data_IF_340770988424
#
_entry.id   IF_340770988424
#
_cell.length_a   1.000
_cell.length_b   1.000
_cell.length_c   1.000
_cell.angle_alpha   90.00
_cell.angle_beta   90.00
_cell.angle_gamma   90.00
#
_symmetry.space_group_name_H-M   'P 1'
#
loop_
_entity.id
_entity.type
_entity.pdbx_description
1 polymer ?
#
# COMPACT_ATOMS: atom_id res chain seq x y z
N UNK A 1 -34.08 4.49 40.47
CA UNK A 1 -34.55 3.42 40.17
C UNK A 1 -33.45 3.29 39.03
N UNK A 2 -32.97 3.73 38.51
CA UNK A 2 -31.23 3.97 37.45
C UNK A 2 -30.17 3.97 38.02
N UNK A 3 -29.97 4.44 38.78
CA UNK A 3 -29.18 4.65 40.43
C UNK A 3 -28.71 3.31 40.71
N UNK A 4 -29.60 2.44 40.75
CA UNK A 4 -29.61 1.30 41.81
C UNK A 4 -28.90 0.42 40.80
N UNK A 5 -29.62 0.03 39.60
CA UNK A 5 -28.60 -1.02 38.33
C UNK A 5 -27.40 -0.15 38.18
N UNK A 6 -26.91 1.25 38.14
CA UNK A 6 -26.06 1.51 38.10
C UNK A 6 -24.75 0.99 38.90
N UNK A 7 -25.49 1.37 40.18
CA UNK A 7 -24.58 1.07 41.19
C UNK A 7 -24.02 -0.94 41.43
N UNK A 8 -25.13 -1.26 41.36
CA UNK A 8 -24.81 -2.81 41.35
C UNK A 8 -24.46 -3.88 40.22
N UNK A 9 -24.30 -3.07 38.85
CA UNK A 9 -23.62 -3.94 37.07
C UNK A 9 -22.15 -2.88 37.56
N UNK A 10 -22.58 -1.77 37.58
CA UNK A 10 -21.30 -0.87 37.12
C UNK A 10 -20.05 -1.31 37.82
N UNK A 11 -20.30 -1.01 39.30
CA UNK A 11 -19.21 -1.42 40.55
C UNK A 11 -18.66 -2.63 40.37
N UNK A 12 -18.81 -3.54 39.47
CA UNK A 12 -18.47 -4.36 39.58
C UNK A 12 -17.44 -4.94 38.26
N UNK A 13 -17.74 -4.09 37.16
CA UNK A 13 -16.88 -3.75 35.88
C UNK A 13 -15.74 -3.12 36.09
N UNK A 14 -14.40 -3.35 35.73
CA UNK A 14 -13.17 -2.49 35.71
C UNK A 14 -13.37 -1.81 34.44
N UNK A 15 -14.26 -0.60 34.18
CA UNK A 15 -14.27 -0.57 33.44
C UNK A 15 -13.56 0.67 32.51
N UNK A 16 -12.29 0.87 31.66
CA UNK A 16 -11.82 1.77 30.97
C UNK A 16 -12.63 2.72 30.57
N UNK A 17 -12.32 4.02 30.79
CA UNK A 17 -12.97 5.25 30.79
C UNK A 17 -13.99 5.80 29.43
N UNK A 18 -14.00 5.12 28.47
CA UNK A 18 -14.65 4.84 27.23
C UNK A 18 -15.99 4.14 27.33
N UNK A 19 -15.99 2.90 28.20
CA UNK A 19 -16.89 2.22 28.23
C UNK A 19 -18.02 2.21 29.40
N UNK A 20 -17.79 3.09 29.94
CA UNK A 20 -18.68 3.52 30.79
C UNK A 20 -19.56 4.55 30.82
N UNK A 21 -19.64 5.03 29.52
CA UNK A 21 -21.06 5.64 29.15
C UNK A 21 -21.99 4.89 27.54
N UNK A 22 -20.84 3.85 27.36
CA UNK A 22 -21.97 2.96 26.02
C UNK A 22 -22.65 1.75 26.71
N UNK A 23 -22.44 1.41 27.59
CA UNK A 23 -23.04 0.25 28.49
C UNK A 23 -24.42 0.41 29.05
N UNK A 24 -24.61 1.86 29.78
CA UNK A 24 -25.80 2.35 30.31
C UNK A 24 -26.81 2.41 29.10
N UNK A 25 -26.06 3.40 28.33
CA UNK A 25 -26.85 3.63 26.81
C UNK A 25 -27.95 2.90 26.23
N UNK A 26 -26.78 1.60 26.34
CA UNK A 26 -27.12 0.50 25.38
C UNK A 26 -27.91 -0.64 26.17
N UNK A 27 -27.79 -0.65 27.42
CA UNK A 27 -29.18 -1.19 28.17
C UNK A 27 -30.47 -0.37 28.50
N UNK A 28 -30.39 0.70 28.46
CA UNK A 28 -31.17 1.87 27.69
C UNK A 28 -32.07 1.97 27.39
N UNK A 29 -31.39 1.42 25.71
CA UNK A 29 -32.43 1.09 24.78
C UNK A 29 -33.19 0.34 25.26
N UNK A 30 -32.28 -1.27 24.98
CA UNK A 30 -33.05 -2.44 25.29
C UNK A 30 -34.06 -2.39 26.62
N UNK A 31 -34.79 -1.58 27.48
CA UNK A 31 -35.40 -1.56 28.20
C UNK A 31 -36.50 -0.63 27.78
N UNK A 32 -35.98 0.33 26.92
CA UNK A 32 -37.12 1.43 26.22
C UNK A 32 -37.66 0.21 25.53
N UNK A 33 -36.84 -0.09 24.47
CA UNK A 33 -37.71 -1.41 23.41
C UNK A 33 -38.32 -2.15 24.07
N UNK A 34 -37.80 -3.42 25.13
CA UNK A 34 -38.60 -3.75 25.75
C UNK A 34 -39.91 -3.43 25.96
N UNK A 35 -40.13 -1.95 26.98
CA UNK A 35 -41.32 -1.46 27.58
C UNK A 35 -42.17 -1.14 26.29
N UNK A 36 -41.58 -0.71 25.37
CA UNK A 36 -42.43 0.07 24.08
C UNK A 36 -43.36 -1.76 23.67
N UNK A 37 -42.95 -2.87 23.78
CA UNK A 37 -43.50 -3.99 23.38
C UNK A 37 -44.22 -4.34 24.38
N UNK A 38 -43.87 -4.62 25.81
CA UNK A 38 -44.93 -4.85 26.80
C UNK A 38 -45.99 -3.74 26.66
N UNK A 39 -45.93 -2.49 26.28
CA UNK A 39 -46.90 -1.39 26.34
C UNK A 39 -48.14 -1.57 25.10
N UNK A 40 -47.35 -1.87 23.67
CA UNK A 40 -48.23 -2.41 22.87
C UNK A 40 -49.15 -3.53 23.22
N UNK A 41 -48.84 -5.13 23.86
CA UNK A 41 -49.49 -5.67 24.27
C UNK A 41 -50.77 -5.71 24.99
N UNK A 42 -50.17 -4.50 26.37
CA UNK A 42 -51.34 -4.27 27.39
C UNK A 42 -52.29 -3.39 26.71
N UNK A 43 -51.71 -3.21 25.51
CA UNK A 43 -53.05 -1.79 24.61
C UNK A 43 -53.92 -2.48 23.64
N UNK A 44 -53.79 -4.21 23.76
CA UNK A 44 -54.66 -5.01 22.83
C UNK A 44 -53.67 -5.28 21.38
N UNK A 45 -52.91 -5.11 21.08
CA UNK A 45 -52.38 -5.49 19.68
C UNK A 45 -51.95 -6.50 19.58
N UNK A 46 -52.07 -7.07 18.70
CA UNK A 46 -52.56 -8.72 18.37
C UNK A 46 -50.92 -9.16 17.91
N UNK A 47 -50.58 -10.40 18.37
CA UNK A 47 -49.08 -10.61 18.22
C UNK A 47 -48.62 -10.49 16.26
N UNK A 48 -49.41 -11.13 16.22
CA UNK A 48 -49.37 -10.95 14.58
C UNK A 48 -49.27 -9.68 14.18
N UNK A 49 -49.54 -8.68 14.34
CA UNK A 49 -48.86 -7.20 13.88
C UNK A 49 -47.91 -6.94 14.60
N UNK A 50 -47.36 -6.97 15.84
CA UNK A 50 -46.10 -6.75 16.11
C UNK A 50 -45.14 -7.23 15.58
N UNK A 51 -45.29 -8.83 15.17
CA UNK A 51 -44.07 -9.30 14.80
C UNK A 51 -44.03 -8.91 13.14
N UNK A 52 -44.85 -8.09 12.35
CA UNK A 52 -44.67 -7.50 10.91
C UNK A 52 -43.48 -6.05 11.34
N UNK A 53 -44.16 -5.43 12.53
CA UNK A 53 -43.15 -4.50 12.93
C UNK A 53 -41.86 -4.87 13.34
N UNK A 54 -41.68 -6.01 14.27
CA UNK A 54 -40.34 -6.07 14.72
C UNK A 54 -39.71 -6.49 13.46
N UNK A 55 -40.04 -7.67 13.10
CA UNK A 55 -39.25 -7.94 11.22
C UNK A 55 -38.89 -6.81 10.16
N UNK A 56 -39.81 -5.52 10.26
CA UNK A 56 -39.44 -4.10 10.08
C UNK A 56 -38.30 -3.89 10.17
N UNK A 57 -38.35 -3.26 11.38
CA UNK A 57 -37.10 -3.04 12.28
C UNK A 57 -35.79 -3.70 12.17
N UNK A 58 -36.08 -5.17 12.34
CA UNK A 58 -35.22 -5.83 12.13
C UNK A 58 -34.49 -5.83 10.94
N UNK A 59 -34.76 -5.95 9.66
CA UNK A 59 -34.57 -5.73 8.22
C UNK A 59 -33.80 -4.39 8.44
N UNK A 60 -34.20 -3.00 8.60
CA UNK A 60 -33.97 -2.05 9.03
C UNK A 60 -32.30 -2.09 9.99
N UNK A 61 -32.38 -2.64 11.11
CA UNK A 61 -31.15 -2.62 12.16
C UNK A 61 -30.55 -3.77 11.12
N UNK A 62 -30.65 -3.98 10.35
CA UNK A 62 -29.65 -5.24 9.64
C UNK A 62 -28.82 -4.26 8.65
N UNK A 63 -29.56 -3.91 7.79
CA UNK A 63 -28.81 -2.99 6.59
C UNK A 63 -28.19 -1.96 7.73
N UNK A 64 -28.66 -1.45 8.81
CA UNK A 64 -27.64 -0.44 9.17
C UNK A 64 -26.17 -0.62 10.12
N UNK A 65 -26.53 -2.19 10.64
CA UNK A 65 -25.08 -3.31 11.06
C UNK A 65 -24.28 -3.58 10.34
N UNK A 66 -24.66 -3.46 8.68
CA UNK A 66 -24.07 -4.44 7.49
C UNK A 66 -22.75 -4.25 7.71
N UNK A 67 -21.88 -3.01 7.67
CA UNK A 67 -20.80 -2.60 7.54
C UNK A 67 -20.30 -3.12 8.89
N UNK A 68 -20.30 -3.16 9.82
CA UNK A 68 -20.15 -3.65 11.43
C UNK A 68 -20.01 -5.05 11.21
N UNK A 69 -20.97 -6.31 10.87
CA UNK A 69 -20.78 -7.28 10.63
C UNK A 69 -19.56 -7.96 9.32
N UNK A 70 -19.63 -7.09 8.31
CA UNK A 70 -18.68 -7.58 7.16
C UNK A 70 -17.11 -7.34 7.94
N UNK A 71 -17.06 -6.28 8.85
CA UNK A 71 -15.86 -6.09 8.45
C UNK A 71 -15.36 -6.94 9.96
N UNK A 72 -16.47 -7.53 11.04
CA UNK A 72 -16.26 -8.61 11.90
C UNK A 72 -15.84 -9.71 11.25
N UNK A 73 -16.72 -10.17 10.48
CA UNK A 73 -16.26 -11.53 9.80
C UNK A 73 -15.07 -11.22 9.24
N UNK A 74 -14.77 -10.66 8.01
CA UNK A 74 -13.40 -10.30 7.67
C UNK A 74 -12.32 -10.32 8.65
N UNK A 75 -12.44 -9.82 9.50
CA UNK A 75 -11.57 -10.10 10.88
C UNK A 75 -11.26 -11.61 11.56
N UNK A 76 -12.32 -12.59 11.57
CA UNK A 76 -12.38 -13.89 11.96
C UNK A 76 -11.50 -14.13 10.30
N UNK A 77 -12.05 -14.16 9.24
CA UNK A 77 -11.32 -14.72 8.20
C UNK A 77 -10.02 -14.52 7.97
N UNK A 78 -9.24 -13.59 8.26
CA UNK A 78 -7.57 -12.70 8.50
C UNK A 78 -7.10 -13.73 9.51
N UNK A 79 -7.53 -13.50 10.43
CA UNK A 79 -7.36 -14.71 11.55
C UNK A 79 -6.77 -16.02 11.33
N UNK A 80 -7.92 -16.23 10.87
CA UNK A 80 -7.83 -18.07 10.32
C UNK A 80 -7.10 -18.14 8.86
N UNK A 81 -7.21 -17.84 7.90
CA UNK A 81 -6.28 -17.92 6.33
C UNK A 81 -4.76 -16.96 6.59
N UNK A 82 -5.04 -15.86 7.11
CA UNK A 82 -3.92 -15.39 7.34
C UNK A 82 -3.38 -14.64 6.11
N UNK A 83 -4.02 -14.42 5.11
CA UNK A 83 -3.29 -13.57 4.04
C UNK A 83 -2.17 -12.60 4.22
N UNK A 84 -2.82 -11.54 5.53
CA UNK A 84 -1.55 -10.66 6.19
C UNK A 84 -1.16 -11.04 7.42
N UNK A 85 -0.12 -10.84 8.25
CA UNK A 85 0.55 -11.29 9.55
C UNK A 85 0.95 -10.05 9.95
N UNK A 86 1.23 -10.17 11.39
CA UNK A 86 1.65 -8.81 11.98
C UNK A 86 3.07 -8.61 11.54
N UNK A 87 3.50 -7.57 11.31
CA UNK A 87 4.86 -7.77 10.75
C UNK A 87 4.90 -7.55 9.13
N UNK A 88 4.72 -7.83 8.58
CA UNK A 88 4.05 -8.04 7.06
C UNK A 88 4.27 -6.41 6.52
N UNK A 89 4.96 -6.59 5.55
CA UNK A 89 4.88 -5.30 4.77
C UNK A 89 3.73 -5.60 3.59
N UNK A 90 3.19 -4.72 3.17
CA UNK A 90 1.86 -4.67 2.58
C UNK A 90 1.84 -3.32 1.80
N UNK A 91 1.21 -3.53 0.67
CA UNK A 91 0.63 -2.08 -0.19
C UNK A 91 -1.14 -2.75 -0.39
N UNK A 92 -1.88 -1.25 0.34
CA UNK A 92 -3.31 -1.41 0.12
C UNK A 92 -4.09 -0.07 -0.30
N UNK A 93 -4.87 -0.05 -1.73
CA UNK A 93 -4.89 1.09 -1.80
C UNK A 93 -4.04 2.19 -2.15
N UNK A 94 -2.77 2.14 -2.69
CA UNK A 94 -1.95 2.39 -2.72
C UNK A 94 -1.41 3.15 -1.51
N UNK A 95 -1.42 2.43 -0.30
CA UNK A 95 -1.12 2.97 0.89
C UNK A 95 -0.19 1.94 1.31
N UNK A 96 1.29 2.22 1.36
CA UNK A 96 2.17 1.22 1.53
C UNK A 96 2.60 1.58 3.09
N UNK A 97 3.16 -0.06 3.88
CA UNK A 97 3.30 0.07 5.49
C UNK A 97 3.22 -1.41 6.21
N UNK A 98 4.06 -1.41 7.24
CA UNK A 98 3.90 -2.30 8.65
C UNK A 98 2.45 -2.75 9.17
N UNK A 99 2.12 -4.25 8.90
CA UNK A 99 0.82 -4.07 9.02
C UNK A 99 1.33 -4.69 11.08
N UNK A 100 0.83 -3.40 11.88
CA UNK A 100 0.93 -3.07 13.43
C UNK A 100 0.19 -4.01 14.51
N UNK A 101 -0.91 -4.09 13.79
CA UNK A 101 -2.25 -5.40 14.73
C UNK A 101 -3.09 -4.97 14.10
N UNK A 102 -3.83 -5.94 13.96
CA UNK A 102 -4.82 -7.05 13.81
C UNK A 102 -5.65 -7.27 14.73
N UNK A 103 -7.05 -6.02 14.90
CA UNK A 103 -8.34 -5.79 15.53
C UNK A 103 -9.84 -6.62 15.08
N UNK A 104 -10.39 -6.94 15.46
CA UNK A 104 -11.84 -7.16 15.27
C UNK A 104 -12.45 -6.40 13.78
N UNK A 105 -12.43 -5.24 13.97
CA UNK A 105 -13.04 -4.61 12.97
C UNK A 105 -11.95 -4.11 11.92
N UNK A 106 -11.38 -4.04 12.59
CA UNK A 106 -10.04 -3.22 11.67
C UNK A 106 -8.03 -3.43 12.15
N UNK A 107 -7.51 -3.04 11.12
CA UNK A 107 -6.07 -3.63 11.48
C UNK A 107 -5.30 -2.24 11.48
N UNK A 108 -4.11 -2.34 11.53
CA UNK A 108 -3.55 -0.82 11.60
C UNK A 108 -2.30 -1.50 10.82
N UNK A 109 -2.13 -0.29 10.18
CA UNK A 109 -0.76 -0.07 9.55
C UNK A 109 0.15 1.23 9.47
N UNK A 110 1.32 0.68 9.97
CA UNK A 110 2.07 1.86 10.34
C UNK A 110 3.07 2.05 8.49
N UNK A 111 3.07 3.21 8.19
CA UNK A 111 3.43 3.83 7.32
C UNK A 111 5.13 3.86 7.38
N UNK A 112 6.08 4.26 6.09
CA UNK A 112 7.51 4.42 5.98
C UNK A 112 7.42 6.09 7.29
N UNK A 113 6.49 6.88 7.25
CA UNK A 113 6.69 8.07 8.01
C UNK A 113 6.21 7.62 9.50
N UNK A 114 5.95 6.46 9.75
CA UNK A 114 5.57 6.44 11.18
C UNK A 114 3.58 7.04 11.70
N UNK A 115 3.12 6.90 10.37
CA UNK A 115 1.41 7.40 10.56
C UNK A 115 0.80 6.22 10.70
N UNK A 116 0.42 5.93 11.97
CA UNK A 116 -0.92 4.61 12.21
C UNK A 116 -1.77 4.96 10.90
N UNK A 117 -2.33 4.27 10.08
CA UNK A 117 -3.29 4.08 8.81
C UNK A 117 -4.22 2.73 9.82
N UNK A 118 -5.54 3.37 10.20
CA UNK A 118 -6.42 1.96 10.62
C UNK A 118 -7.45 1.92 9.28
N UNK A 119 -7.46 0.55 8.92
CA UNK A 119 -7.86 -0.01 7.54
C UNK A 119 -8.50 -0.72 8.23
N UNK A 120 -10.20 -0.70 7.61
CA UNK A 120 -11.37 -1.48 7.68
C UNK A 120 -11.01 -3.32 7.26
N UNK A 121 -11.14 -4.22 8.26
CA UNK A 121 -11.13 -5.98 7.57
C UNK A 121 -11.65 -6.01 6.41
N UNK A 122 -12.99 -5.64 6.22
CA UNK A 122 -13.43 -5.70 4.75
C UNK A 122 -12.54 -5.54 3.83
N UNK A 123 -12.07 -4.56 4.15
CA UNK A 123 -10.79 -3.95 2.71
C UNK A 123 -10.32 -4.84 2.56
N UNK A 124 -9.14 -5.89 3.46
CA UNK A 124 -8.33 -6.84 3.26
C UNK A 124 -8.81 -8.02 2.87
N UNK A 125 -10.39 -8.32 2.77
CA UNK A 125 -10.71 -9.56 2.00
C UNK A 125 -11.53 -8.96 0.26
N UNK A 126 -11.62 -7.95 0.25
CA UNK A 126 -12.40 -7.38 -1.10
C UNK A 126 -11.90 -6.91 -1.82
N UNK A 127 -10.16 -6.48 -1.81
CA UNK A 127 -9.32 -5.73 -2.66
C UNK A 127 -8.57 -6.21 -2.46
N UNK A 128 -7.43 -5.88 -3.41
CA UNK A 128 -6.21 -6.09 -3.84
C UNK A 128 -5.21 -5.93 -3.04
N UNK A 129 -4.47 -7.00 -2.58
CA UNK A 129 -3.27 -6.45 -1.59
C UNK A 129 -2.41 -7.04 -2.19
N UNK A 130 -1.14 -6.51 -2.01
CA UNK A 130 0.10 -6.68 -2.26
C UNK A 130 0.73 -7.60 -1.06
N UNK A 131 1.53 -8.42 -0.56
CA UNK A 131 2.10 -8.51 0.26
C UNK A 131 3.50 -8.67 0.28
N UNK A 132 4.41 -7.95 0.58
CA UNK A 132 5.77 -8.55 -0.28
C UNK A 132 6.88 -9.25 0.96
N UNK A 133 6.12 -9.64 1.77
CA UNK A 133 6.64 -10.74 3.31
C UNK A 133 6.05 -11.93 3.33
N UNK A 134 5.09 -12.19 2.84
CA UNK A 134 4.41 -13.35 3.07
C UNK A 134 4.95 -14.52 2.92
N UNK A 135 5.90 -15.08 1.83
CA UNK A 135 6.31 -16.22 1.67
C UNK A 135 8.12 -15.80 2.04
N UNK A 136 8.26 -15.03 1.12
CA UNK A 136 9.69 -14.46 1.29
C UNK A 136 10.04 -12.78 1.28
N UNK A 137 10.96 -12.38 1.61
CA UNK A 137 11.48 -11.07 1.64
C UNK A 137 11.99 -10.31 0.31
N UNK A 138 12.49 -11.22 -0.27
CA UNK A 138 13.19 -11.00 -1.92
C UNK A 138 12.68 -10.48 -2.73
N UNK A 139 13.01 -8.99 -3.19
CA UNK A 139 12.37 -8.10 -3.91
C UNK A 139 13.57 -7.84 -5.19
N UNK A 140 12.48 -7.84 -6.10
CA UNK A 140 13.37 -7.28 -7.78
C UNK A 140 12.99 -6.01 -7.45
N UNK A 141 14.81 -5.60 -7.97
CA UNK A 141 14.87 -3.98 -8.11
C UNK A 141 15.23 -3.99 -9.94
N UNK A 142 14.50 -2.76 -10.10
CA UNK A 142 14.53 -2.25 -11.94
C UNK A 142 15.39 -1.49 -11.67
N UNK A 143 16.68 -1.00 -12.22
CA UNK A 143 17.62 0.20 -12.51
C UNK A 143 17.46 0.57 -13.98
N UNK A 144 17.15 1.38 -14.19
CA UNK A 144 16.54 2.26 -16.10
C UNK A 144 18.01 2.87 -16.20
N UNK A 145 18.91 2.69 -16.89
CA UNK A 145 19.87 3.57 -17.55
C UNK A 145 19.76 3.72 -19.11
N UNK A 146 20.17 5.06 -19.70
CA UNK A 146 20.17 5.65 -20.49
C UNK A 146 21.46 6.31 -21.04
N UNK A 147 21.81 5.71 -22.37
CA UNK A 147 23.24 6.35 -22.54
C UNK A 147 23.37 6.65 -23.87
N UNK A 148 24.18 7.65 -24.17
CA UNK A 148 24.44 8.73 -25.82
C UNK A 148 24.40 7.37 -26.74
N UNK A 149 24.14 7.58 -27.89
CA UNK A 149 24.61 7.32 -29.33
C UNK A 149 25.74 6.70 -29.14
N UNK A 150 26.21 6.19 -29.88
CA UNK A 150 27.74 5.51 -30.23
C UNK A 150 28.15 5.13 -28.52
N UNK A 151 27.89 4.95 -27.51
CA UNK A 151 28.13 4.52 -26.52
C UNK A 151 28.49 2.88 -27.13
N UNK A 152 29.49 1.93 -26.56
CA UNK A 152 29.51 0.85 -26.50
C UNK A 152 28.47 -0.34 -26.17
N UNK A 153 27.08 -0.59 -26.56
CA UNK A 153 26.19 -1.40 -25.74
C UNK A 153 27.01 -2.62 -24.89
N UNK A 154 27.50 -3.50 -25.65
CA UNK A 154 28.66 -4.50 -25.25
C UNK A 154 29.51 -4.06 -23.66
N UNK A 155 29.80 -2.88 -24.04
CA UNK A 155 30.87 -2.16 -22.59
C UNK A 155 29.81 -2.15 -21.59
N UNK A 156 28.24 -1.31 -21.54
CA UNK A 156 27.83 -1.27 -21.08
C UNK A 156 27.26 -2.14 -20.33
N UNK A 157 26.57 -2.93 -20.90
CA UNK A 157 26.07 -4.08 -20.20
C UNK A 157 27.16 -4.79 -19.26
N UNK A 158 28.51 -5.06 -19.47
CA UNK A 158 29.26 -5.55 -18.95
C UNK A 158 29.50 -4.81 -17.59
N UNK A 159 29.83 -3.31 -17.91
CA UNK A 159 30.12 -2.66 -16.78
C UNK A 159 28.74 -2.52 -15.60
N UNK A 160 27.45 -2.54 -16.34
CA UNK A 160 26.44 -2.73 -15.13
C UNK A 160 26.65 -4.13 -14.48
N UNK A 161 26.83 -5.35 -15.36
CA UNK A 161 27.06 -6.61 -14.73
C UNK A 161 27.69 -6.77 -13.62
N UNK A 162 29.01 -5.83 -13.56
CA UNK A 162 30.16 -5.90 -12.77
C UNK A 162 29.50 -4.93 -11.71
N UNK A 163 29.33 -3.84 -12.06
CA UNK A 163 28.59 -2.97 -10.62
C UNK A 163 27.31 -3.94 -9.67
N UNK A 164 26.51 -5.05 -10.80
CA UNK A 164 25.59 -5.56 -9.74
C UNK A 164 26.33 -6.73 -8.87
N UNK A 165 27.46 -7.31 -9.56
CA UNK A 165 27.93 -8.36 -8.55
C UNK A 165 28.91 -8.03 -7.17
N UNK A 166 29.61 -6.59 -7.56
CA UNK A 166 30.09 -5.97 -6.30
C UNK A 166 29.37 -5.55 -5.74
N UNK A 167 28.16 -5.16 -5.71
CA UNK A 167 27.55 -4.81 -4.86
C UNK A 167 27.12 -5.99 -3.50
N UNK A 168 27.71 -5.53 -2.21
CA UNK A 168 26.99 -6.97 -0.93
C UNK A 168 25.39 -6.65 -0.66
N UNK A 169 24.72 -5.71 -1.33
CA UNK A 169 22.91 -6.19 -0.83
C UNK A 169 22.41 -6.77 -2.31
N UNK A 170 23.18 -6.92 -2.87
CA UNK A 170 22.48 -7.42 -4.21
C UNK A 170 22.70 -8.99 -4.12
N UNK A 171 21.63 -10.08 -4.49
CA UNK A 171 21.84 -11.72 -4.47
C UNK A 171 22.71 -11.83 -5.46
N UNK A 172 22.91 -13.16 -5.40
CA UNK A 172 23.95 -14.08 -6.29
C UNK A 172 22.73 -14.71 -7.07
N UNK A 173 21.80 -15.43 -6.16
CA UNK A 173 20.77 -16.15 -6.66
C UNK A 173 19.14 -15.77 -6.20
N UNK A 174 18.85 -15.08 -6.71
CA UNK A 174 18.56 -15.19 -8.41
C UNK A 174 19.52 -14.39 -9.05
N UNK A 175 19.81 -14.41 -9.90
CA UNK A 175 21.35 -13.90 -10.53
C UNK A 175 21.19 -12.45 -11.06
N UNK A 176 21.91 -11.27 -11.11
CA UNK A 176 21.70 -10.44 -11.38
C UNK A 176 21.38 -10.32 -13.69
N UNK A 177 20.50 -9.86 -14.29
CA UNK A 177 20.31 -9.65 -15.38
C UNK A 177 20.28 -8.01 -15.89
N UNK A 178 21.25 -8.51 -16.80
CA UNK A 178 21.15 -6.61 -17.70
C UNK A 178 20.24 -6.90 -19.15
N UNK A 179 20.00 -5.95 -19.26
CA UNK A 179 19.05 -5.92 -21.10
C UNK A 179 19.45 -4.71 -21.56
N UNK A 180 19.81 -4.79 -22.98
CA UNK A 180 19.64 -3.76 -23.75
C UNK A 180 18.23 -4.04 -24.27
N UNK A 181 17.54 -2.73 -23.97
CA UNK A 181 15.84 -3.02 -24.28
C UNK A 181 15.52 -2.17 -25.54
N UNK A 182 15.92 -0.69 -26.08
CA UNK A 182 15.57 -0.06 -26.86
C UNK A 182 16.90 0.90 -27.25
N UNK A 183 16.33 1.27 -28.47
CA UNK A 183 17.09 2.36 -29.61
C UNK A 183 15.82 3.69 -28.81
N UNK A 184 15.74 4.22 -28.01
CA UNK A 184 14.91 5.32 -27.87
C UNK A 184 15.30 6.92 -28.48
N UNK A 185 14.72 7.69 -28.94
CA UNK A 185 14.76 9.11 -29.63
C UNK A 185 16.31 9.88 -29.18
N UNK A 186 16.44 9.53 -28.00
CA UNK A 186 17.95 10.69 -27.63
C UNK A 186 19.07 9.53 -26.54
N UNK A 187 19.01 8.06 -26.65
CA UNK A 187 19.36 6.97 -25.33
C UNK A 187 19.14 5.74 -25.90
N UNK A 188 19.76 5.09 -25.70
CA UNK A 188 19.99 3.31 -25.70
C UNK A 188 20.02 3.19 -24.38
N UNK A 189 18.55 3.13 -24.32
CA UNK A 189 17.78 2.13 -23.08
C UNK A 189 18.45 0.84 -22.36
N UNK A 190 18.84 0.85 -21.44
CA UNK A 190 19.44 -0.89 -20.57
C UNK A 190 18.74 -0.68 -19.56
N UNK A 191 18.03 -2.02 -19.17
CA UNK A 191 17.76 -2.15 -18.05
C UNK A 191 18.63 -3.34 -16.84
N UNK A 192 19.00 -2.95 -15.66
CA UNK A 192 19.47 -3.59 -14.98
C UNK A 192 18.69 -4.33 -13.80
N UNK A 193 18.34 -5.57 -13.55
CA UNK A 193 17.39 -6.50 -12.81
C UNK A 193 18.08 -7.00 -11.96
N UNK A 194 18.13 -6.71 -10.40
CA UNK A 194 18.62 -7.16 -9.70
C UNK A 194 17.55 -7.73 -8.46
N UNK A 195 18.17 -8.73 -7.40
CA UNK A 195 17.66 -8.93 -6.33
C UNK A 195 17.92 -8.73 -5.03
N UNK A 196 17.33 -8.11 -4.28
CA UNK A 196 17.52 -7.90 -2.84
C UNK A 196 16.90 -8.63 -1.73
N UNK A 197 17.58 -9.05 -0.55
CA UNK A 197 17.02 -9.78 0.43
C UNK A 197 15.87 -9.50 1.29
N UNK A 198 16.31 -7.79 1.68
CA UNK A 198 14.67 -7.28 2.33
C UNK A 198 14.72 -5.98 1.47
N UNK A 199 13.12 -5.82 1.89
CA UNK A 199 12.40 -4.40 1.15
C UNK A 199 13.13 -3.14 1.43
N UNK A 200 14.01 -3.12 2.82
CA UNK A 200 14.47 -2.15 3.47
C UNK A 200 16.15 -1.93 2.45
N UNK A 201 16.12 -2.66 1.70
CA UNK A 201 17.61 -2.59 0.61
C UNK A 201 17.91 -2.17 0.02
N UNK A 202 16.21 -2.16 -0.91
CA UNK A 202 15.98 -2.00 -1.88
C UNK A 202 16.27 -0.20 -2.48
N UNK A 203 16.38 0.47 -1.56
CA UNK A 203 16.87 1.84 -2.10
C UNK A 203 18.08 1.84 -1.59
N UNK A 204 18.58 1.32 -0.55
CA UNK A 204 19.97 2.07 -0.37
C UNK A 204 20.38 1.10 -1.99
N UNK A 205 20.60 -0.20 -2.10
CA UNK A 205 21.01 -0.89 -3.34
C UNK A 205 20.83 0.11 -4.70
N UNK A 206 19.68 0.93 -4.97
CA UNK A 206 19.46 2.05 -6.03
C UNK A 206 20.41 2.95 -5.52
N UNK A 207 20.72 3.35 -4.42
CA UNK A 207 21.66 4.18 -4.43
C UNK A 207 23.09 4.19 -4.58
N UNK A 208 23.38 3.30 -4.03
CA UNK A 208 25.11 2.60 -4.31
C UNK A 208 25.37 2.37 -5.54
N UNK A 209 24.08 1.47 -5.90
CA UNK A 209 24.49 1.25 -7.87
C UNK A 209 24.23 2.60 -8.61
N UNK A 210 23.68 3.22 -8.61
CA UNK A 210 23.75 4.41 -8.99
C UNK A 210 24.74 5.68 -9.20
N UNK A 211 25.41 5.29 -7.89
CA UNK A 211 26.61 5.91 -7.70
C UNK A 211 27.74 5.39 -8.16
N UNK A 212 28.16 3.88 -8.14
CA UNK A 212 29.16 3.22 -9.08
C UNK A 212 28.45 2.95 -10.49
N UNK A 213 27.38 3.38 -10.79
CA UNK A 213 27.22 3.77 -12.63
C UNK A 213 27.95 4.68 -12.78
N UNK A 214 27.39 6.16 -12.05
CA UNK A 214 28.09 7.16 -12.36
C UNK A 214 29.25 7.39 -12.60
N UNK A 215 30.09 6.93 -11.22
CA UNK A 215 31.42 6.47 -11.77
C UNK A 215 32.60 6.15 -12.15
N UNK A 216 31.96 4.90 -12.59
CA UNK A 216 32.80 3.84 -13.55
C UNK A 216 32.18 4.38 -15.06
N UNK A 217 31.13 5.14 -15.67
CA UNK A 217 30.82 5.50 -16.65
C UNK A 217 31.34 6.68 -17.04
N UNK A 218 31.79 7.39 -16.44
CA UNK A 218 32.66 8.84 -16.64
C UNK A 218 34.64 8.28 -16.63
N UNK A 219 34.86 6.97 -15.85
CA UNK A 219 36.01 6.43 -15.79
C UNK A 219 36.24 5.68 -17.47
N UNK A 220 35.16 5.78 -18.02
CA UNK A 220 35.06 4.39 -19.38
C UNK A 220 34.47 5.42 -20.25
N UNK A 221 34.17 7.10 -19.99
CA UNK A 221 33.97 7.76 -21.62
C UNK A 221 32.54 7.16 -21.88
N UNK A 222 31.61 6.70 -21.14
CA UNK A 222 30.40 6.39 -21.54
C UNK A 222 29.33 7.82 -20.88
N UNK A 223 28.74 8.16 -21.62
CA UNK A 223 27.95 9.63 -21.75
C UNK A 223 26.75 9.38 -21.12
N UNK A 224 26.34 9.11 -20.04
CA UNK A 224 24.65 9.47 -19.76
C UNK A 224 24.13 10.23 -20.52
N UNK A 225 23.00 10.05 -21.32
CA UNK A 225 22.40 10.74 -22.24
C UNK A 225 21.41 11.95 -21.39
N UNK A 226 21.43 12.59 -22.40
CA UNK A 226 20.77 13.91 -22.15
C UNK A 226 19.15 13.93 -23.52
N UNK A 227 18.45 14.61 -23.18
CA UNK A 227 17.56 14.96 -23.92
C UNK A 227 17.67 15.83 -25.29
N UNK A 228 18.39 14.87 -26.26
CA UNK A 228 18.66 15.68 -27.47
C UNK A 228 17.42 16.66 -28.38
N UNK A 229 17.37 17.68 -29.16
CA UNK A 229 16.44 18.12 -29.92
C UNK A 229 17.25 19.12 -30.84
N UNK A 230 16.60 18.38 -32.22
CA UNK A 230 17.88 18.98 -33.52
C UNK A 230 16.29 19.99 -33.85
N UNK A 231 16.82 21.30 -33.65
CA UNK A 231 16.11 22.50 -34.33
C UNK A 231 16.57 23.08 -35.81
N UNK A 232 15.74 22.79 -36.54
CA UNK A 232 15.74 23.74 -37.70
C UNK A 232 14.92 24.70 -38.08
N UNK A 233 16.19 25.35 -37.76
CA UNK A 233 15.95 26.95 -38.58
C UNK A 233 15.73 27.68 -39.82
N UNK A 234 14.33 27.69 -40.13
CA UNK A 234 14.08 28.13 -41.53
C UNK A 234 13.92 29.90 -41.57
N UNK A 235 14.82 30.25 -42.49
CA UNK A 235 14.25 31.46 -42.55
C UNK A 235 13.62 31.78 -43.75
N UNK A 236 12.73 32.74 -43.70
CA UNK A 236 11.74 33.16 -43.97
C UNK A 236 11.45 33.74 -45.10
N UNK A 237 12.67 33.71 -45.79
CA UNK A 237 13.60 34.58 -46.68
C UNK A 237 14.78 33.75 -48.00
N UNK A 238 14.03 32.57 -47.52
CA UNK A 238 14.58 31.56 -48.56
C UNK A 238 16.46 31.54 -48.72
N UNK A 239 16.86 32.20 -47.89
CA UNK A 239 18.14 31.56 -47.77
C UNK A 239 18.67 30.51 -46.92
N UNK A 240 19.02 29.74 -47.00
CA UNK A 240 19.29 28.54 -45.83
C UNK A 240 20.82 28.80 -45.61
N UNK A 241 20.37 29.60 -44.19
CA UNK A 241 22.03 29.56 -43.40
C UNK A 241 21.85 28.16 -42.86
N UNK A 242 22.69 27.14 -42.85
CA UNK A 242 23.43 25.82 -42.48
C UNK A 242 23.51 26.31 -41.11
N UNK A 243 22.91 26.14 -39.80
CA UNK A 243 23.06 26.69 -38.80
C UNK A 243 23.88 25.33 -38.14
N UNK A 244 24.88 25.64 -37.65
CA UNK A 244 26.00 24.75 -36.56
C UNK A 244 24.96 24.15 -35.26
N UNK A 245 24.87 23.08 -34.89
CA UNK A 245 24.48 22.50 -33.92
C UNK A 245 24.84 22.97 -32.56
N UNK A 246 24.30 24.17 -32.01
CA UNK A 246 24.32 24.60 -30.64
C UNK A 246 23.74 23.55 -29.58
N UNK A 247 24.68 23.29 -29.11
CA UNK A 247 25.21 22.29 -27.42
C UNK A 247 24.22 23.31 -26.25
N UNK A 248 23.03 22.90 -26.01
CA UNK A 248 22.26 23.97 -25.09
C UNK A 248 22.78 23.24 -23.61
N UNK A 249 23.74 23.59 -22.93
CA UNK A 249 24.52 23.28 -21.77
C UNK A 249 23.67 23.31 -20.63
N UNK A 250 22.65 23.05 -20.01
CA UNK A 250 22.06 23.98 -18.73
C UNK A 250 22.61 22.74 -17.54
#
# INVERSE_FOLDING_TARGET
HLDLLEVLVLARMDLRQGTSYATPTLLSYVIVGGGIIITFGALGLSWDKMQWLGAALGVGLGFGLQEIFANFISGIILLFERPIRIGDVITINNLDGTVSRIRIRATTITDFDRKEIIVPNKNFVTEQIINWSLQDTITRVIIKVGVAYGSGVTLVGKLLMQIAQNNPRVLKDPEPLVFFLNFAESTLDHELRIHVKELVDRNLAIDEINREIDRLFKENGIEIAFRQLDVNLRSRNGREKLVQSYRIDA
#
